data_IF_304242716673
#
_entry.id   IF_304242716673
#
_cell.length_a   1.000
_cell.length_b   1.000
_cell.length_c   1.000
_cell.angle_alpha   90.00
_cell.angle_beta   90.00
_cell.angle_gamma   90.00
#
_symmetry.space_group_name_H-M   'P 1'
#
loop_
_entity.id
_entity.type
_entity.pdbx_description
1 polymer ?
#
# COMPACT_ATOMS: atom_id res chain seq x y z
N UNK A 1 6.61 -29.94 -0.39
CA UNK A 1 6.29 -28.34 -0.43
C UNK A 1 4.82 -28.07 0.08
N UNK A 2 4.42 -28.08 1.17
CA UNK A 2 3.23 -28.00 1.48
C UNK A 2 3.69 -26.18 1.26
N UNK A 3 2.39 -25.33 0.35
CA UNK A 3 2.68 -24.11 -0.03
C UNK A 3 1.72 -23.55 1.82
N UNK A 4 2.96 -22.33 2.03
CA UNK A 4 2.25 -21.59 3.50
C UNK A 4 1.49 -20.92 2.69
N UNK A 5 0.52 -20.82 3.97
CA UNK A 5 -0.88 -19.98 4.11
C UNK A 5 -0.95 -18.48 4.29
N UNK A 6 -1.73 -18.06 3.36
CA UNK A 6 -2.06 -16.64 3.78
C UNK A 6 -3.75 -16.82 3.91
N UNK A 7 -4.33 -16.64 4.89
CA UNK A 7 -5.76 -15.76 5.12
C UNK A 7 -6.36 -14.98 3.88
N UNK A 8 -7.69 -15.97 3.36
CA UNK A 8 -8.22 -15.73 2.11
C UNK A 8 -9.72 -15.19 2.79
N UNK A 9 -10.51 -14.35 1.99
CA UNK A 9 -11.33 -13.57 2.40
C UNK A 9 -12.07 -13.24 1.15
N UNK A 10 -13.74 -12.95 0.91
CA UNK A 10 -13.84 -12.59 -0.36
C UNK A 10 -14.23 -10.97 -0.26
N UNK A 11 -13.40 -10.63 -1.50
CA UNK A 11 -13.84 -8.69 -1.49
C UNK A 11 -14.57 -8.25 -2.44
N UNK A 12 -15.88 -7.28 -1.62
CA UNK A 12 -16.34 -6.54 -2.85
C UNK A 12 -15.72 -5.45 -3.57
N UNK A 13 -16.63 -4.67 -4.63
CA UNK A 13 -15.50 -3.96 -5.16
C UNK A 13 -15.35 -4.14 -6.83
N UNK A 14 -14.72 -3.42 -7.37
CA UNK A 14 -14.59 -3.44 -8.71
C UNK A 14 -13.02 -3.44 -9.77
N UNK A 15 -12.98 -3.95 -10.58
CA UNK A 15 -11.47 -3.81 -11.43
C UNK A 15 -11.04 -2.44 -11.76
N UNK A 16 -12.00 -1.83 -12.17
CA UNK A 16 -12.40 -0.28 -12.96
C UNK A 16 -12.64 0.41 -11.64
N UNK A 17 -11.82 2.00 -12.26
CA UNK A 17 -11.99 2.89 -10.97
C UNK A 17 -13.46 3.10 -10.76
N UNK A 18 -14.02 3.46 -9.67
CA UNK A 18 -15.19 3.72 -9.25
C UNK A 18 -15.49 4.82 -9.93
N UNK A 19 -17.16 4.97 -10.33
CA UNK A 19 -17.42 6.54 -11.14
C UNK A 19 -17.47 7.48 -10.24
N UNK A 20 -18.05 7.02 -8.85
CA UNK A 20 -18.00 8.06 -8.20
C UNK A 20 -16.94 8.27 -7.02
N UNK A 21 -15.79 8.07 -7.37
CA UNK A 21 -14.63 8.42 -6.81
C UNK A 21 -14.20 10.04 -7.13
N UNK A 22 -13.86 10.96 -6.93
CA UNK A 22 -13.81 12.68 -6.79
C UNK A 22 -12.35 12.59 -7.29
N UNK A 23 -11.50 11.88 -6.95
CA UNK A 23 -10.00 11.82 -6.70
C UNK A 23 -9.40 13.27 -6.30
N UNK A 24 -8.93 12.40 -4.90
CA UNK A 24 -8.44 14.23 -3.99
C UNK A 24 -6.69 13.91 -3.60
N UNK A 25 -6.08 15.16 -3.57
CA UNK A 25 -4.31 15.07 -3.29
C UNK A 25 -4.61 16.34 -2.47
N UNK A 26 -4.29 15.66 -0.63
CA UNK A 26 -3.99 16.76 -0.20
C UNK A 26 -3.03 18.12 -0.36
N UNK A 27 -2.92 19.67 0.29
CA UNK A 27 -1.88 19.80 -0.04
C UNK A 27 -1.23 19.85 0.85
N UNK A 28 0.39 19.96 1.04
CA UNK A 28 0.86 19.71 2.04
C UNK A 28 0.92 20.23 3.32
N UNK A 29 0.38 21.78 3.49
CA UNK A 29 -0.63 22.19 4.84
C UNK A 29 -2.10 21.09 5.29
N UNK A 30 -2.26 20.30 4.67
CA UNK A 30 -3.26 19.55 4.65
C UNK A 30 -2.64 18.54 5.57
N UNK A 31 -1.55 18.31 5.32
CA UNK A 31 -0.85 16.62 5.84
C UNK A 31 -0.63 17.09 7.40
N UNK A 32 -1.11 16.47 7.90
CA UNK A 32 -0.07 16.71 9.71
C UNK A 32 0.25 15.26 10.23
N UNK A 33 1.02 15.64 11.68
CA UNK A 33 1.73 13.89 12.16
C UNK A 33 0.97 12.46 12.36
N UNK A 34 -0.60 13.19 12.14
CA UNK A 34 -1.53 11.96 12.75
C UNK A 34 -2.00 11.85 10.78
N UNK A 35 -1.53 12.16 9.65
CA UNK A 35 -1.88 12.18 8.21
C UNK A 35 -3.11 12.89 7.89
N UNK A 36 -3.88 12.17 6.71
CA UNK A 36 -4.94 12.42 6.48
C UNK A 36 -6.41 12.07 6.35
N UNK A 37 -7.60 12.70 6.88
CA UNK A 37 -8.94 12.21 6.44
C UNK A 37 -9.20 11.76 7.90
N UNK A 38 -8.75 12.05 8.75
CA UNK A 38 -9.40 11.90 10.20
C UNK A 38 -9.39 10.95 11.41
N UNK A 39 -8.32 9.57 10.37
CA UNK A 39 -7.67 8.54 11.07
C UNK A 39 -6.99 9.00 12.43
N UNK A 40 -6.79 8.08 13.40
CA UNK A 40 -6.47 8.70 14.84
C UNK A 40 -5.58 7.44 14.70
N UNK A 41 -4.39 7.67 15.63
CA UNK A 41 -2.87 6.48 15.54
C UNK A 41 -2.71 6.02 14.32
N UNK A 42 -2.78 6.80 13.32
CA UNK A 42 -1.74 6.60 12.34
C UNK A 42 -0.34 7.85 11.55
N UNK A 43 0.41 7.69 10.72
CA UNK A 43 0.99 8.56 10.51
C UNK A 43 1.29 8.96 9.50
N UNK A 44 2.02 9.95 8.93
CA UNK A 44 2.04 9.90 7.45
C UNK A 44 3.12 9.47 6.52
N UNK A 45 2.92 8.95 5.50
CA UNK A 45 3.97 8.59 4.85
C UNK A 45 3.94 9.03 3.23
N UNK A 46 5.23 9.80 3.17
CA UNK A 46 5.10 10.32 1.87
C UNK A 46 6.41 10.15 1.38
N UNK A 47 7.07 11.20 -0.03
CA UNK A 47 7.76 11.61 -0.55
C UNK A 47 8.59 10.03 -0.34
N UNK A 48 8.57 8.67 -0.26
CA UNK A 48 9.24 7.70 0.00
C UNK A 48 10.47 7.35 -1.35
N UNK A 49 11.76 7.10 -1.24
CA UNK A 49 12.72 7.06 -2.33
C UNK A 49 11.86 5.26 -2.49
N UNK A 50 12.04 5.12 -3.77
CA UNK A 50 11.94 3.58 -4.67
C UNK A 50 12.85 2.97 -4.25
N UNK A 51 14.11 2.99 -3.49
CA UNK A 51 14.92 2.25 -2.68
C UNK A 51 14.63 1.20 -1.48
N UNK A 52 13.77 2.52 -1.07
CA UNK A 52 13.26 2.53 0.19
C UNK A 52 11.86 1.22 0.26
N UNK A 53 11.11 2.06 -0.64
CA UNK A 53 9.82 1.24 -0.73
C UNK A 53 10.47 -0.09 -1.46
N UNK A 54 11.40 -0.38 -2.08
CA UNK A 54 11.78 -1.87 -2.40
C UNK A 54 12.11 -2.51 -1.67
N UNK A 55 13.04 -2.23 -0.78
CA UNK A 55 13.25 -2.80 0.57
C UNK A 55 12.16 -3.16 1.73
N UNK A 56 11.54 -2.25 1.48
CA UNK A 56 10.31 -2.58 2.24
C UNK A 56 9.39 -3.64 1.91
N UNK A 57 9.24 -3.76 0.41
CA UNK A 57 8.24 -4.48 0.20
C UNK A 57 8.85 -6.05 -0.19
N UNK A 58 10.52 -6.15 0.17
CA UNK A 58 11.60 -7.42 0.16
C UNK A 58 11.25 -7.71 1.57
N UNK A 59 11.43 -6.85 2.76
CA UNK A 59 11.58 -7.68 3.91
C UNK A 59 10.27 -8.18 4.45
N UNK A 60 8.71 -6.97 4.10
CA UNK A 60 7.36 -8.06 3.99
C UNK A 60 7.44 -9.12 3.56
N UNK A 61 7.60 -9.31 2.62
CA UNK A 61 7.57 -10.95 1.54
C UNK A 61 8.45 -11.48 2.24
N UNK A 62 9.68 -11.42 2.67
CA UNK A 62 10.22 -12.77 3.51
C UNK A 62 9.68 -12.70 5.03
N UNK A 63 9.17 -11.70 5.49
CA UNK A 63 8.46 -12.53 6.73
C UNK A 63 7.22 -12.96 6.71
N UNK A 64 6.75 -12.63 5.51
CA UNK A 64 5.27 -13.41 5.30
C UNK A 64 5.29 -14.41 4.64
N UNK A 65 6.31 -14.66 4.19
CA UNK A 65 6.74 -16.20 4.04
C UNK A 65 6.96 -17.11 5.00
N UNK A 66 7.81 -16.73 6.10
CA UNK A 66 8.15 -17.32 7.17
C UNK A 66 6.65 -17.16 8.25
N UNK A 67 5.95 -16.18 8.62
CA UNK A 67 4.64 -16.68 8.71
C UNK A 67 4.13 -17.74 8.07
N UNK A 68 3.70 -17.64 7.26
CA UNK A 68 2.75 -18.59 6.04
C UNK A 68 3.33 -20.33 6.66
N UNK A 69 4.66 -20.29 6.68
CA UNK A 69 5.08 -21.61 6.79
C UNK A 69 5.15 -21.60 7.86
N UNK A 70 4.75 -21.10 8.78
CA UNK A 70 4.27 -21.54 10.07
C UNK A 70 2.73 -21.95 10.91
N UNK A 71 1.83 -20.88 10.26
CA UNK A 71 0.74 -20.57 10.41
C UNK A 71 -0.20 -21.87 10.10
N UNK A 72 -1.12 -22.80 10.74
CA UNK A 72 -1.60 -23.41 10.11
C UNK A 72 -3.33 -23.16 9.92
N UNK A 73 -3.89 -21.89 10.80
CA UNK A 73 -5.12 -21.42 10.92
C UNK A 73 -4.85 -19.83 10.48
N UNK A 74 -5.66 -19.08 9.76
CA UNK A 74 -5.88 -17.33 10.15
C UNK A 74 -5.60 -16.92 11.51
N UNK A 75 -5.97 -17.50 12.80
CA UNK A 75 -5.91 -16.91 14.28
C UNK A 75 -4.05 -17.69 14.16
N UNK A 76 -3.98 -18.27 13.66
CA UNK A 76 -2.63 -18.67 13.68
C UNK A 76 -1.96 -17.48 12.94
N UNK A 77 -1.91 -17.54 11.64
CA UNK A 77 -1.33 -16.46 10.81
C UNK A 77 -0.97 -14.87 11.53
N UNK A 78 -2.54 -14.73 12.06
CA UNK A 78 -2.72 -13.41 12.89
C UNK A 78 -1.92 -13.05 14.26
N UNK A 79 -2.13 -14.26 15.08
CA UNK A 79 -0.94 -14.37 16.18
C UNK A 79 1.08 -14.41 15.81
N UNK A 80 0.78 -14.65 14.92
CA UNK A 80 2.45 -15.17 14.83
C UNK A 80 2.89 -13.56 14.05
N UNK A 81 1.98 -13.41 13.16
CA UNK A 81 2.48 -11.75 12.32
C UNK A 81 2.99 -11.18 13.59
N UNK A 82 1.52 -10.60 14.71
CA UNK A 82 1.70 -9.99 15.38
C UNK A 82 3.30 -9.71 15.98
N UNK A 83 3.07 -10.87 16.36
CA UNK A 83 4.79 -11.21 17.25
C UNK A 83 5.74 -10.72 16.00
N UNK A 84 5.98 -10.63 14.91
CA UNK A 84 6.69 -10.03 14.12
C UNK A 84 6.68 -8.58 13.91
N UNK A 85 5.45 -8.20 13.82
CA UNK A 85 5.77 -6.95 13.73
C UNK A 85 5.70 -5.79 14.72
N UNK A 86 5.42 -6.44 16.13
CA UNK A 86 6.09 -5.83 17.54
C UNK A 86 6.83 -6.41 17.70
N UNK A 87 7.99 -7.15 17.04
CA UNK A 87 9.26 -7.89 17.70
C UNK A 87 9.20 -8.87 18.41
N UNK A 88 10.49 -9.57 18.42
CA UNK A 88 10.54 -11.19 19.33
C UNK A 88 11.12 -10.29 20.82
N UNK A 89 10.43 -10.37 21.40
CA UNK A 89 10.77 -9.78 22.81
C UNK A 89 10.86 -11.28 23.42
N UNK A 90 11.59 -11.40 24.31
CA UNK A 90 12.05 -12.69 25.43
C UNK A 90 11.00 -12.81 25.87
N UNK A 91 10.10 -12.16 26.45
CA UNK A 91 8.81 -13.00 27.48
C UNK A 91 7.58 -13.30 26.65
N UNK A 92 7.68 -13.44 25.26
CA UNK A 92 6.19 -13.61 24.85
C UNK A 92 6.26 -15.07 24.76
N UNK A 93 4.98 -15.20 25.35
CA UNK A 93 4.15 -16.40 25.64
C UNK A 93 3.18 -16.63 24.05
N UNK A 94 3.23 -16.17 23.45
CA UNK A 94 2.41 -15.56 21.82
C UNK A 94 3.07 -16.71 20.96
N UNK A 95 4.35 -17.16 21.25
CA UNK A 95 4.86 -18.15 19.92
C UNK A 95 5.69 -19.24 21.18
N UNK A 96 5.74 -20.37 19.97
CA UNK A 96 5.89 -21.62 21.46
C UNK A 96 7.41 -21.99 20.76
N UNK A 97 8.61 -22.33 21.57
CA UNK A 97 9.74 -22.73 20.91
C UNK A 97 10.50 -23.11 19.32
N UNK A 98 9.48 -23.59 18.68
CA UNK A 98 9.64 -24.11 17.41
C UNK A 98 9.21 -23.08 16.71
N UNK A 99 8.17 -22.47 16.74
CA UNK A 99 8.22 -21.08 15.86
C UNK A 99 8.94 -20.02 16.32
N UNK A 100 9.82 -19.74 17.24
CA UNK A 100 10.61 -18.46 17.62
C UNK A 100 11.77 -19.22 16.90
N UNK A 101 11.97 -20.59 16.76
CA UNK A 101 13.81 -20.79 16.01
C UNK A 101 13.59 -20.62 14.54
N UNK A 102 12.11 -20.65 14.31
CA UNK A 102 11.67 -20.41 12.62
C UNK A 102 12.02 -18.78 12.39
N UNK A 103 11.52 -17.83 13.36
CA UNK A 103 11.55 -15.92 13.73
C UNK A 103 12.52 -15.45 14.17
N UNK A 104 13.52 -16.05 14.75
CA UNK A 104 14.51 -15.68 15.15
C UNK A 104 15.58 -14.73 14.14
N UNK A 105 15.89 -15.74 12.86
CA UNK A 105 16.84 -15.59 11.81
C UNK A 105 16.58 -14.58 10.67
N UNK A 106 14.75 -14.06 11.00
CA UNK A 106 14.19 -13.94 9.89
C UNK A 106 13.60 -12.15 11.05
N UNK A 107 13.45 -12.02 12.07
CA UNK A 107 12.97 -10.75 12.68
C UNK A 107 14.10 -10.09 13.19
N UNK A 108 14.21 -9.05 13.34
CA UNK A 108 15.09 -8.01 14.34
C UNK A 108 14.60 -7.54 15.49
N UNK A 109 15.78 -7.48 16.45
CA UNK A 109 15.63 -6.57 17.55
C UNK A 109 14.37 -5.59 17.76
N UNK A 110 14.47 -4.43 16.60
CA UNK A 110 14.08 -3.30 16.53
C UNK A 110 12.36 -3.77 15.47
N UNK A 111 11.24 -3.30 15.88
CA UNK A 111 9.81 -3.86 15.25
C UNK A 111 10.31 -3.43 13.63
N UNK A 112 9.89 -4.62 13.00
CA UNK A 112 9.96 -4.55 11.26
C UNK A 112 9.13 -3.52 11.07
N UNK A 113 9.04 -3.46 9.56
CA UNK A 113 7.91 -2.51 8.64
C UNK A 113 7.38 -1.06 9.29
N UNK A 114 8.45 -0.37 9.97
CA UNK A 114 8.49 0.76 10.78
C UNK A 114 6.87 1.19 11.39
N UNK A 115 6.36 0.09 11.57
CA UNK A 115 4.73 -0.06 12.75
C UNK A 115 4.30 -0.41 12.07
N UNK A 116 3.92 -0.87 10.73
CA UNK A 116 2.60 -1.07 9.63
C UNK A 116 3.11 -2.37 10.17
N UNK A 117 1.65 -3.39 9.21
CA UNK A 117 1.07 -4.57 9.66
C UNK A 117 1.71 -5.37 8.12
N UNK A 118 1.49 -6.42 8.36
CA UNK A 118 2.83 -7.26 7.67
C UNK A 118 1.63 -7.37 6.82
N UNK A 119 2.01 -7.35 5.16
CA UNK A 119 1.19 -7.45 4.16
C UNK A 119 0.29 -6.28 3.73
N UNK A 120 0.98 -5.05 4.30
CA UNK A 120 -0.09 -3.54 4.07
C UNK A 120 1.17 -2.65 3.78
N UNK A 121 2.36 -2.91 4.48
CA UNK A 121 3.52 -1.95 4.63
C UNK A 121 3.71 -1.47 3.23
N UNK A 122 4.30 -2.82 2.34
CA UNK A 122 4.80 -2.75 1.09
C UNK A 122 4.24 -2.16 0.28
N UNK A 123 2.71 -2.49 0.66
CA UNK A 123 1.67 -1.37 -0.33
C UNK A 123 1.50 -0.04 -0.39
N UNK A 124 1.81 0.21 0.75
CA UNK A 124 1.53 1.70 1.58
C UNK A 124 3.02 2.35 1.23
N UNK A 125 4.36 1.83 1.21
CA UNK A 125 5.31 2.35 1.02
C UNK A 125 5.22 2.67 -0.87
N UNK A 126 4.75 1.26 -1.34
CA UNK A 126 4.95 1.67 -2.99
C UNK A 126 4.20 2.65 -3.62
N UNK A 127 2.93 2.44 -2.62
CA UNK A 127 2.03 4.03 -3.44
C UNK A 127 2.51 5.56 -2.96
N UNK A 128 3.34 5.34 -1.91
CA UNK A 128 4.01 6.62 -1.41
C UNK A 128 5.21 7.20 -2.96
N UNK A 129 5.69 5.80 -2.90
CA UNK A 129 6.85 6.35 -3.84
C UNK A 129 6.51 6.70 -4.92
N UNK A 130 5.03 6.23 -6.00
CA UNK A 130 4.46 6.92 -6.57
C UNK A 130 3.69 7.63 -6.81
N UNK A 131 4.13 8.58 -5.67
CA UNK A 131 3.29 9.74 -5.18
C UNK A 131 1.73 9.91 -5.02
N UNK A 132 1.13 8.93 -4.74
CA UNK A 132 -0.26 8.80 -3.58
C UNK A 132 0.35 8.93 -2.53
N UNK A 133 -0.89 9.28 -1.53
CA UNK A 133 -0.56 9.29 -0.35
C UNK A 133 -1.65 8.46 0.70
N UNK A 134 -1.31 7.25 1.33
CA UNK A 134 -1.90 6.44 1.87
C UNK A 134 -2.56 7.22 3.12
N UNK A 135 -3.91 6.94 3.59
CA UNK A 135 -4.68 7.43 4.77
C UNK A 135 -4.74 6.74 5.91
N UNK A 136 -5.21 5.11 5.35
CA UNK A 136 -5.28 4.47 6.45
C UNK A 136 -5.18 3.37 5.88
N UNK A 137 -4.79 1.84 6.48
CA UNK A 137 -4.96 0.59 6.14
C UNK A 137 -5.27 -0.82 6.92
N UNK A 138 -4.97 -1.05 7.06
CA UNK A 138 -5.89 -2.73 7.93
C UNK A 138 -5.16 -3.90 7.15
N UNK A 139 -4.53 -5.31 7.90
CA UNK A 139 -4.23 -6.37 7.09
C UNK A 139 -5.67 -7.40 6.97
N UNK A 140 -6.47 -6.95 7.97
CA UNK A 140 -7.82 -7.93 8.18
C UNK A 140 -7.39 -8.76 9.35
N UNK A 141 -7.57 -8.58 10.43
CA UNK A 141 -7.46 -9.40 11.21
C UNK A 141 -8.63 -10.10 11.97
N UNK A 142 -8.45 -11.36 12.77
CA UNK A 142 -9.41 -12.06 12.82
C UNK A 142 -9.98 -11.70 14.65
N UNK A 143 -9.93 -10.65 15.15
CA UNK A 143 -10.41 -9.94 16.20
C UNK A 143 -11.15 -8.95 16.06
N UNK A 144 -11.36 -8.10 17.33
CA UNK A 144 -12.08 -6.55 17.49
C UNK A 144 -11.03 -5.67 16.85
N UNK A 145 -9.79 -5.67 16.44
CA UNK A 145 -8.89 -4.69 16.10
C UNK A 145 -8.95 -4.46 14.68
N UNK A 146 -9.88 -5.38 13.62
CA UNK A 146 -9.91 -5.18 12.75
C UNK A 146 -11.04 -4.39 12.09
N UNK A 147 -10.95 -3.11 11.39
CA UNK A 147 -11.93 -2.41 10.77
C UNK A 147 -12.52 -2.72 8.95
N UNK A 148 -11.84 -3.61 8.97
CA UNK A 148 -11.88 -4.61 7.81
C UNK A 148 -11.46 -5.80 7.24
N UNK A 149 -12.52 -6.87 7.13
CA UNK A 149 -11.94 -8.30 7.06
C UNK A 149 -10.77 -8.79 5.90
N UNK A 150 -10.60 -8.01 5.69
CA UNK A 150 -9.83 -8.18 4.66
C UNK A 150 -8.42 -7.02 4.42
N UNK A 151 -6.99 -7.60 4.00
CA UNK A 151 -5.75 -6.24 3.74
C UNK A 151 -6.81 -5.37 2.96
N UNK A 152 -6.56 -4.09 3.51
CA UNK A 152 -7.23 -2.73 2.73
C UNK A 152 -6.25 -1.94 2.88
N UNK A 153 -5.85 -0.96 1.69
CA UNK A 153 -4.93 0.63 1.61
C UNK A 153 -6.09 2.13 1.77
N UNK A 154 -6.94 2.44 2.33
CA UNK A 154 -6.85 4.30 1.98
C UNK A 154 -6.25 4.85 1.60
N UNK A 155 -6.26 5.46 0.16
CA UNK A 155 -5.24 6.72 -0.01
C UNK A 155 -5.76 7.70 -1.09
N UNK A 156 -5.38 9.09 -1.08
CA UNK A 156 -5.07 9.50 -2.11
C UNK A 156 -4.46 9.86 -2.89
N UNK A 157 -5.29 10.23 -4.24
CA UNK A 157 -4.49 9.90 -5.31
C UNK A 157 -5.00 10.81 -6.53
N UNK A 158 -4.15 11.34 -7.58
CA UNK A 158 -4.38 12.32 -8.53
C UNK A 158 -5.11 10.94 -9.29
N UNK A 159 -6.14 11.78 -10.66
CA UNK A 159 -6.95 10.58 -11.90
C UNK A 159 -6.06 9.94 -12.26
N UNK A 160 -4.83 11.01 -12.86
CA UNK A 160 -3.53 10.04 -13.58
C UNK A 160 -3.35 9.13 -12.98
N UNK A 161 -2.70 9.27 -11.72
CA UNK A 161 -2.14 8.17 -10.99
C UNK A 161 -2.86 6.92 -10.64
N UNK A 162 -4.17 7.04 -10.28
CA UNK A 162 -5.31 5.97 -10.47
C UNK A 162 -5.46 5.45 -11.43
N UNK A 163 -5.46 6.34 -12.66
CA UNK A 163 -5.55 5.14 -14.21
C UNK A 163 -4.63 4.40 -14.18
N UNK A 164 -3.13 4.83 -13.94
CA UNK A 164 -2.10 3.96 -13.77
C UNK A 164 -2.31 2.73 -12.89
N UNK A 165 -2.49 2.73 -11.74
CA UNK A 165 -3.25 1.84 -10.86
C UNK A 165 -4.52 1.23 -11.46
N UNK A 166 -4.82 1.57 -12.26
CA UNK A 166 -5.96 0.65 -12.57
C UNK A 166 -5.80 -0.79 -13.58
N UNK A 167 -4.70 -0.54 -14.00
CA UNK A 167 -3.95 -1.69 -15.18
C UNK A 167 -3.58 -2.56 -13.79
N UNK A 168 -3.73 -2.64 -13.15
CA UNK A 168 -2.13 -3.18 -12.12
C UNK A 168 -3.30 -4.80 -11.20
N UNK A 169 -4.98 -3.46 -10.88
CA UNK A 169 -5.50 -4.10 -10.32
C UNK A 169 -6.59 -5.49 -10.29
N UNK A 170 -6.35 -5.98 -11.74
CA UNK A 170 -7.27 -7.34 -11.78
C UNK A 170 -6.16 -8.05 -11.80
N UNK A 171 -4.89 -8.31 -12.12
CA UNK A 171 -3.74 -9.00 -12.43
C UNK A 171 -3.08 -9.48 -11.10
N UNK A 172 -3.38 -8.77 -10.27
CA UNK A 172 -2.85 -8.54 -8.86
C UNK A 172 -4.17 -9.16 -7.48
N UNK A 173 -5.06 -9.41 -8.13
CA UNK A 173 -6.53 -9.44 -7.48
C UNK A 173 -6.72 -9.22 -6.80
N UNK A 174 -6.99 -7.97 -6.75
CA UNK A 174 -6.84 -6.37 -6.08
C UNK A 174 -8.45 -6.49 -6.52
N UNK A 175 -9.06 -5.17 -5.69
CA UNK A 175 -10.31 -4.44 -6.24
C UNK A 175 -10.20 -3.15 -5.45
N UNK A 176 -10.38 -2.41 -6.38
CA UNK A 176 -10.88 -1.04 -6.19
C UNK A 176 -12.24 -0.85 -5.64
N UNK A 177 -12.42 0.26 -4.39
CA UNK A 177 -13.95 0.71 -3.45
C UNK A 177 -13.37 2.08 -3.01
N UNK A 178 -14.64 2.58 -2.85
CA UNK A 178 -14.89 4.06 -2.05
C UNK A 178 -15.69 3.73 -0.63
N UNK A 179 -15.09 4.28 0.53
CA UNK A 179 -15.57 4.57 1.45
C UNK A 179 -16.85 5.68 1.31
N UNK A 180 -17.84 5.30 1.27
CA UNK A 180 -19.14 6.37 1.32
C UNK A 180 -18.75 8.10 2.28
N UNK A 181 -18.28 7.61 2.86
CA UNK A 181 -18.00 8.48 4.36
C UNK A 181 -16.67 9.33 3.67
N UNK A 182 -15.82 9.11 3.31
CA UNK A 182 -14.39 9.42 2.67
C UNK A 182 -14.73 9.01 1.00
N UNK A 183 -15.37 9.90 0.06
CA UNK A 183 -15.23 9.37 -1.48
C UNK A 183 -14.24 10.49 -2.10
N UNK A 184 -13.54 11.16 -1.23
CA UNK A 184 -12.06 11.86 -2.05
C UNK A 184 -10.81 11.08 -1.31
N UNK A 185 -11.70 9.68 -1.48
CA UNK A 185 -10.51 8.59 -1.01
C UNK A 185 -10.64 7.08 -1.65
N UNK A 186 -9.52 6.57 -2.38
CA UNK A 186 -9.62 5.56 -3.21
C UNK A 186 -9.06 4.66 -2.38
N UNK A 187 -10.18 3.33 -2.00
CA UNK A 187 -9.74 1.93 -1.23
C UNK A 187 -9.25 0.98 -2.31
N UNK A 188 -8.57 0.51 -1.87
CA UNK A 188 -7.87 -1.04 -2.71
C UNK A 188 -7.63 -2.09 -1.39
N UNK A 189 -8.12 -3.29 -2.18
CA UNK A 189 -8.77 -4.13 -1.31
C UNK A 189 -7.81 -5.71 -1.66
N UNK A 190 -7.28 -6.61 -1.16
CA UNK A 190 -6.85 -7.77 -1.35
C UNK A 190 -7.59 -8.95 -0.80
N UNK A 191 -7.96 -9.87 -1.69
CA UNK A 191 -8.00 -11.37 -1.03
C UNK A 191 -7.86 -11.82 0.01
N UNK A 192 -6.46 -11.55 0.20
CA UNK A 192 -5.03 -12.11 1.05
C UNK A 192 -4.08 -10.78 0.99
N UNK A 193 -3.09 -11.50 1.79
CA UNK A 193 -1.59 -9.85 1.82
C UNK A 193 -0.78 -10.31 0.43
N UNK A 194 -1.24 -11.97 0.47
CA UNK A 194 -0.75 -12.13 -0.98
C UNK A 194 -0.66 -11.26 -2.46
N UNK A 195 -1.99 -11.03 -2.18
CA UNK A 195 -2.81 -10.04 -3.60
C UNK A 195 -2.17 -8.86 -3.21
N UNK A 196 -2.38 -8.04 -2.06
CA UNK A 196 -1.63 -6.63 -1.89
C UNK A 196 -0.24 -6.56 -1.65
N UNK A 197 0.64 -7.66 -1.90
CA UNK A 197 2.37 -7.79 -1.71
C UNK A 197 2.66 -7.87 -2.97
N UNK A 198 1.85 -8.68 -3.93
CA UNK A 198 1.40 -8.50 -5.86
C UNK A 198 1.65 -7.35 -6.02
N UNK A 199 0.50 -6.86 -5.66
CA UNK A 199 0.67 -5.19 -6.26
C UNK A 199 1.17 -4.33 -5.59
N UNK A 200 2.20 -4.18 -4.20
CA UNK A 200 3.08 -3.40 -4.20
C UNK A 200 4.16 -3.95 -5.46
N UNK A 201 4.62 -4.97 -5.61
CA UNK A 201 5.47 -5.18 -6.82
C UNK A 201 5.39 -4.87 -7.72
N UNK A 202 4.18 -4.92 -8.48
CA UNK A 202 3.55 -4.45 -9.25
C UNK A 202 3.72 -3.25 -9.70
N UNK A 203 3.14 -2.51 -8.83
CA UNK A 203 3.60 -0.92 -8.62
C UNK A 203 4.94 -0.19 -9.05
N UNK A 204 5.86 -0.88 -8.13
CA UNK A 204 7.80 -0.69 -8.19
C UNK A 204 7.78 -1.06 -9.78
N UNK A 205 7.53 -2.38 -10.52
CA UNK A 205 7.62 -2.42 -12.12
C UNK A 205 7.09 -1.83 -13.06
N UNK A 206 5.89 -0.86 -12.67
CA UNK A 206 5.40 -0.01 -13.55
C UNK A 206 5.47 1.25 -13.23
N UNK A 207 6.63 1.63 -12.58
CA UNK A 207 6.89 3.22 -11.97
C UNK A 207 6.91 4.05 -13.15
N UNK A 208 7.23 3.73 -14.55
CA UNK A 208 7.16 4.61 -15.37
C UNK A 208 6.12 5.68 -15.84
N UNK A 209 4.77 4.10 -15.71
CA UNK A 209 3.45 4.94 -15.94
C UNK A 209 2.77 5.58 -15.24
N UNK A 210 3.46 6.20 -14.07
CA UNK A 210 2.83 6.98 -12.63
C UNK A 210 3.45 8.68 -13.26
N UNK A 211 4.98 8.55 -14.64
CA UNK A 211 5.23 9.64 -14.26
C UNK A 211 4.50 10.41 -15.50
N UNK A 212 3.80 11.59 -15.01
CA UNK A 212 3.09 12.13 -15.85
C UNK A 212 4.13 12.72 -16.84
N UNK A 213 4.11 12.75 -18.45
CA UNK A 213 4.80 13.27 -19.30
C UNK A 213 4.14 14.55 -19.62
N UNK A 214 5.57 15.31 -19.42
CA UNK A 214 4.84 17.38 -19.79
C UNK A 214 4.76 17.27 -20.93
N UNK A 215 3.55 17.84 -21.12
CA UNK A 215 3.22 18.46 -22.90
C UNK A 215 4.51 18.75 -23.45
N UNK A 216 4.84 18.69 -24.24
CA UNK A 216 6.05 19.45 -24.87
C UNK A 216 5.84 20.47 -25.14
N UNK A 217 6.35 21.97 -24.49
CA UNK A 217 6.13 23.52 -23.90
C UNK A 217 6.23 23.48 -25.91
N UNK A 218 5.09 23.54 -26.92
CA UNK A 218 5.12 24.08 -28.25
C UNK A 218 5.99 25.63 -28.01
N UNK A 219 7.19 25.20 -28.59
CA UNK A 219 7.95 26.71 -28.62
C UNK A 219 7.09 27.46 -29.69
N UNK A 220 6.81 28.43 -29.44
CA UNK A 220 5.86 29.52 -29.61
C UNK A 220 6.36 29.64 -31.74
N UNK A 221 5.19 29.45 -32.23
CA UNK A 221 5.61 29.70 -33.63
C UNK A 221 6.13 31.56 -33.51
N UNK A 222 6.59 31.76 -33.75
CA UNK A 222 7.18 33.08 -34.06
C UNK A 222 6.77 33.77 -34.83
N UNK A 223 5.46 34.76 -34.87
CA UNK A 223 4.54 35.19 -35.68
C UNK A 223 5.37 36.10 -36.55
N UNK A 224 5.28 36.08 -38.07
CA UNK A 224 6.03 36.63 -39.01
C UNK A 224 6.17 38.43 -38.72
N UNK A 225 7.02 38.61 -38.85
CA UNK A 225 6.82 40.57 -38.66
C UNK A 225 6.34 40.96 -39.83
N UNK A 226 4.93 41.43 -39.29
CA UNK A 226 4.56 42.27 -40.80
C UNK A 226 5.33 43.46 -40.54
N UNK A 227 5.66 43.72 -41.79
CA UNK A 227 6.45 45.10 -42.68
C UNK A 227 5.15 46.12 -42.96
N UNK A 228 5.36 47.07 -42.04
CA UNK A 228 4.82 48.34 -42.33
C UNK A 228 4.85 48.87 -43.70
N UNK A 229 4.33 49.59 -44.53
CA UNK A 229 4.80 50.43 -45.76
C UNK A 229 5.07 51.40 -45.06
N UNK A 230 6.26 52.20 -45.35
CA UNK A 230 6.46 53.68 -45.25
C UNK A 230 5.62 54.90 -46.55
N UNK A 231 5.34 55.51 -45.82
CA UNK A 231 4.75 56.96 -46.78
C UNK A 231 5.30 57.56 -45.77
#
# INVERSE_FOLDING_TARGET
MLWGMFPRTEVSGTVQLPAAATYWMPKRSEIDEEGIGFFRDVWTITDVPFGEARSMVREERRLATAVADLAETPEDFDRIAHVVETGLDGDREDVGPAERAVLEPVVSEEPPLDGLELGIAGLVYALAAVGMVPAASCRGHCDERAWSDHPVVLFAATRYRAQALAGLIEPTGCRFDIDPARPDLLLVAGRSIGDTMSLAEAILAARQTFIQSRPARSRGRTAPAVQDPLF
#
